data_IF_149308062332
#
_entry.id   IF_149308062332
#
_cell.length_a   1.000
_cell.length_b   1.000
_cell.length_c   1.000
_cell.angle_alpha   90.00
_cell.angle_beta   90.00
_cell.angle_gamma   90.00
#
_symmetry.space_group_name_H-M   'P 1'
#
loop_
_entity.id
_entity.type
_entity.pdbx_description
1 polymer ?
#
# COMPACT_ATOMS: atom_id res chain seq x y z
N UNK A 1 -7.15 17.79 -0.98
CA UNK A 1 -5.65 17.48 -1.55
C UNK A 1 -5.07 16.88 -0.41
N UNK A 2 -4.68 17.31 0.36
CA UNK A 2 -3.83 16.64 1.50
C UNK A 2 -4.12 15.47 1.97
N UNK A 3 -5.34 15.26 2.56
CA UNK A 3 -6.21 14.29 3.07
C UNK A 3 -6.04 13.21 2.34
N UNK A 4 -6.20 13.46 0.70
CA UNK A 4 -6.35 12.26 -0.44
C UNK A 4 -4.57 11.72 -0.34
N UNK A 5 -3.92 12.48 -0.46
CA UNK A 5 -2.66 12.09 -0.53
C UNK A 5 -2.15 11.17 1.15
N UNK A 6 -2.87 11.95 1.82
CA UNK A 6 -1.77 11.12 3.08
C UNK A 6 -2.28 9.47 2.95
N UNK A 7 -3.79 9.90 2.58
CA UNK A 7 -4.61 8.04 2.61
C UNK A 7 -3.72 7.32 1.61
N UNK A 8 -3.55 7.81 0.40
CA UNK A 8 -2.93 7.08 -0.59
C UNK A 8 -1.76 6.57 -0.23
N UNK A 9 -0.99 7.59 0.50
CA UNK A 9 0.60 7.73 0.53
C UNK A 9 0.40 6.69 1.71
N UNK A 10 -0.38 6.58 2.86
CA UNK A 10 -0.47 5.25 3.82
C UNK A 10 -0.65 3.98 3.47
N UNK A 11 -1.63 4.04 2.47
CA UNK A 11 -1.95 2.72 1.89
C UNK A 11 -0.71 1.83 1.12
N UNK A 12 -0.24 3.10 0.10
CA UNK A 12 0.75 2.56 -0.21
C UNK A 12 2.39 2.19 0.40
N UNK A 13 2.45 2.70 1.89
CA UNK A 13 3.57 2.45 2.49
C UNK A 13 3.09 0.75 3.22
N UNK A 14 2.00 0.82 3.63
CA UNK A 14 1.45 -0.31 3.95
C UNK A 14 1.51 -1.73 3.27
N UNK A 15 1.10 -1.18 1.97
CA UNK A 15 1.55 -2.65 0.86
C UNK A 15 3.51 -2.69 0.82
N UNK A 16 4.10 -1.71 0.58
CA UNK A 16 5.29 -1.81 0.04
C UNK A 16 6.42 -2.57 1.98
N UNK A 17 5.45 -1.95 3.10
CA UNK A 17 5.43 -2.74 4.02
C UNK A 17 5.32 -4.19 4.00
N UNK A 18 4.07 -4.56 3.85
CA UNK A 18 3.65 -5.94 3.68
C UNK A 18 4.50 -7.06 2.61
N UNK A 19 4.71 -6.38 1.23
CA UNK A 19 5.60 -6.75 0.42
C UNK A 19 7.75 -6.76 0.90
N UNK A 20 7.95 -5.89 1.57
CA UNK A 20 9.22 -6.00 2.26
C UNK A 20 9.22 -7.26 2.75
N UNK A 21 7.96 -7.66 4.23
CA UNK A 21 8.48 -8.27 5.35
C UNK A 21 7.80 -9.64 3.93
N UNK A 22 7.43 -9.70 3.52
CA UNK A 22 7.21 -11.28 2.44
C UNK A 22 8.63 -11.69 1.73
N UNK A 23 9.22 -11.13 1.27
CA UNK A 23 10.39 -11.48 0.53
C UNK A 23 11.94 -11.19 1.52
N UNK A 24 11.77 -11.23 3.11
CA UNK A 24 12.56 -10.93 3.83
C UNK A 24 13.50 -9.28 3.97
N UNK A 25 12.92 -8.57 3.59
CA UNK A 25 13.89 -7.33 2.66
C UNK A 25 14.75 -7.00 4.37
N UNK A 26 15.44 -6.38 3.96
CA UNK A 26 16.10 -5.72 5.14
C UNK A 26 14.66 -4.23 5.51
N UNK A 27 15.01 -4.79 6.73
CA UNK A 27 13.83 -3.79 7.81
C UNK A 27 14.26 -2.25 7.65
N UNK A 28 14.92 -1.78 7.35
CA UNK A 28 15.14 0.13 7.18
C UNK A 28 14.76 0.30 6.36
N UNK A 29 14.53 -0.51 5.34
CA UNK A 29 13.99 -0.27 3.73
C UNK A 29 13.01 0.98 3.04
N UNK A 30 11.47 0.43 3.94
CA UNK A 30 10.26 1.00 3.81
C UNK A 30 10.47 2.01 5.04
N UNK A 31 11.03 2.19 6.38
CA UNK A 31 11.02 3.33 7.10
C UNK A 31 11.95 4.45 6.70
N UNK A 32 13.24 4.28 5.55
CA UNK A 32 13.19 4.76 4.06
C UNK A 32 13.12 5.61 3.45
N UNK A 33 12.04 4.33 3.04
CA UNK A 33 11.50 4.97 1.69
C UNK A 33 10.63 6.10 1.94
N UNK A 34 9.30 6.09 3.29
CA UNK A 34 8.66 6.80 4.10
C UNK A 34 9.00 7.72 4.07
N UNK A 35 10.69 8.13 4.57
CA UNK A 35 11.34 9.21 5.07
C UNK A 35 11.57 9.75 3.89
N UNK A 36 12.19 9.16 2.94
CA UNK A 36 12.28 10.21 1.57
C UNK A 36 11.00 10.16 0.90
N UNK A 37 9.92 9.79 1.08
CA UNK A 37 8.71 10.20 0.50
C UNK A 37 8.04 10.88 1.28
N UNK A 38 8.23 11.29 2.52
CA UNK A 38 7.70 12.70 3.16
C UNK A 38 8.28 13.64 3.02
N UNK A 39 9.44 13.88 2.21
CA UNK A 39 9.93 15.36 1.63
C UNK A 39 9.38 15.82 0.69
N UNK A 40 8.38 16.64 0.77
CA UNK A 40 7.91 17.36 -0.63
C UNK A 40 8.09 17.83 -1.35
N UNK A 41 7.67 16.92 -2.17
CA UNK A 41 8.03 16.80 -4.33
C UNK A 41 8.93 15.64 -4.39
N UNK A 42 9.50 14.75 -3.23
CA UNK A 42 10.39 13.64 -3.74
C UNK A 42 9.17 12.25 -3.11
N UNK A 43 7.75 12.36 -3.57
CA UNK A 43 7.18 11.79 -3.32
C UNK A 43 6.98 10.68 -4.60
N UNK A 44 7.40 11.03 -5.32
CA UNK A 44 7.39 9.73 -6.64
C UNK A 44 8.85 9.04 -6.53
N UNK A 45 9.64 9.43 -5.52
CA UNK A 45 10.88 8.60 -5.49
C UNK A 45 10.65 7.30 -4.63
N UNK A 46 9.77 7.16 -3.39
CA UNK A 46 9.49 5.85 -3.29
C UNK A 46 8.66 4.60 -4.03
N UNK A 47 8.03 5.46 -4.79
CA UNK A 47 7.44 4.44 -5.94
C UNK A 47 8.05 4.25 -6.92
N UNK A 48 8.66 4.81 -7.37
CA UNK A 48 10.18 4.45 -8.37
C UNK A 48 10.93 3.60 -8.01
N UNK A 49 11.25 3.79 -6.85
CA UNK A 49 12.39 2.43 -6.67
C UNK A 49 11.81 1.37 -5.93
N UNK A 50 10.63 1.71 -5.32
CA UNK A 50 10.28 0.40 -5.11
C UNK A 50 9.66 -0.55 -5.88
N UNK A 51 8.96 -0.25 -6.91
CA UNK A 51 8.70 -0.82 -8.13
C UNK A 51 9.84 -1.92 -8.73
N UNK A 52 11.20 -1.33 -8.76
CA UNK A 52 12.32 -2.24 -9.09
C UNK A 52 12.88 -3.20 -8.36
N UNK A 53 12.34 -2.53 -7.26
CA UNK A 53 12.93 -3.79 -6.03
C UNK A 53 11.78 -4.90 -5.70
N UNK A 54 10.76 -4.83 -6.22
CA UNK A 54 9.65 -5.84 -5.95
C UNK A 54 9.72 -6.58 -7.02
N UNK A 55 10.35 -6.21 -7.67
CA UNK A 55 10.18 -6.92 -9.37
C UNK A 55 11.25 -7.56 -9.57
N UNK A 56 12.19 -6.79 -9.08
CA UNK A 56 13.36 -8.04 -8.34
C UNK A 56 13.63 -8.71 -7.41
N UNK A 57 13.02 -8.95 -6.31
CA UNK A 57 12.47 -10.05 -5.26
C UNK A 57 11.54 -10.74 -5.97
N UNK A 58 10.46 -10.57 -6.56
CA UNK A 58 9.68 -11.19 -7.16
C UNK A 58 10.37 -12.29 -8.02
N UNK A 59 11.38 -11.76 -9.34
CA UNK A 59 12.14 -12.52 -9.51
C UNK A 59 12.88 -13.81 -9.28
N UNK A 60 13.74 -13.13 -8.07
CA UNK A 60 14.35 -14.46 -7.35
C UNK A 60 13.89 -14.94 -6.75
N UNK A 61 12.58 -14.95 -5.80
CA UNK A 61 11.33 -15.86 -5.32
C UNK A 61 11.48 -17.02 -6.52
N UNK A 62 10.73 -16.62 -7.81
CA UNK A 62 10.42 -17.34 -8.83
C UNK A 62 11.75 -18.43 -8.86
N UNK A 63 12.81 -17.88 -9.46
CA UNK A 63 14.41 -18.57 -9.84
C UNK A 63 14.65 -19.25 -8.05
N UNK A 64 14.36 -19.67 -7.14
CA UNK A 64 15.05 -20.39 -5.99
C UNK A 64 13.66 -21.37 -6.09
N UNK A 65 12.54 -20.82 -6.34
CA UNK A 65 11.80 -22.28 -6.25
C UNK A 65 11.80 -22.69 -7.09
N UNK A 66 11.91 -22.66 -8.63
CA UNK A 66 11.96 -23.52 -9.51
C UNK A 66 13.37 -24.12 -9.28
N UNK A 67 14.43 -23.50 -9.04
CA UNK A 67 15.51 -24.40 -8.95
C UNK A 67 15.50 -25.88 -7.64
N UNK A 68 14.43 -25.53 -6.59
CA UNK A 68 14.03 -26.27 -5.44
C UNK A 68 13.09 -27.33 -6.15
N UNK A 69 12.55 -27.12 -6.90
CA UNK A 69 11.11 -27.88 -7.77
C UNK A 69 12.62 -29.23 -8.40
N UNK A 70 13.26 -28.70 -9.12
CA UNK A 70 14.46 -29.43 -10.14
C UNK A 70 15.39 -29.94 -9.53
N UNK A 71 15.89 -29.48 -8.46
CA UNK A 71 16.96 -30.45 -7.43
C UNK A 71 15.84 -31.74 -6.78
N UNK A 72 14.52 -31.11 -6.18
CA UNK A 72 13.53 -32.31 -5.62
C UNK A 72 13.35 -33.21 -6.66
N UNK A 73 12.99 -32.99 -8.05
CA UNK A 73 12.97 -33.24 -9.06
C UNK A 73 14.00 -34.73 -9.73
N UNK A 74 15.18 -34.28 -9.31
CA UNK A 74 15.91 -35.12 -9.51
C UNK A 74 16.50 -35.93 -8.14
N UNK A 75 16.46 -36.33 -7.09
CA UNK A 75 16.24 -36.61 -5.75
C UNK A 75 15.31 -37.67 -5.98
N UNK A 76 13.64 -37.52 -6.78
CA UNK A 76 12.85 -38.56 -6.61
C UNK A 76 12.85 -39.34 -8.21
N UNK A 77 13.53 -39.27 -8.70
CA UNK A 77 13.93 -40.55 -9.88
C UNK A 77 13.60 -42.06 -9.76
N UNK A 78 13.00 -42.51 -8.80
CA UNK A 78 12.69 -43.63 -8.18
C UNK A 78 10.81 -43.84 -8.11
N UNK A 79 10.57 -44.57 -9.17
CA UNK A 79 9.74 -45.36 -8.68
C UNK A 79 8.35 -45.04 -8.99
N UNK A 80 7.50 -43.69 -9.02
CA UNK A 80 6.00 -44.00 -8.74
C UNK A 80 5.59 -42.36 -9.47
N UNK A 81 5.42 -42.92 -11.01
CA UNK A 81 4.63 -41.67 -11.70
C UNK A 81 3.66 -41.15 -11.70
N UNK A 82 2.64 -41.34 -10.54
CA UNK A 82 0.85 -40.70 -10.70
C UNK A 82 1.33 -39.61 -9.24
N UNK A 83 2.37 -40.38 -8.51
CA UNK A 83 2.82 -39.54 -7.56
C UNK A 83 3.93 -38.46 -8.13
N UNK A 84 4.52 -38.37 -9.11
CA UNK A 84 5.11 -37.37 -9.57
C UNK A 84 4.20 -36.41 -10.30
N UNK A 85 2.90 -36.83 -10.89
CA UNK A 85 2.19 -36.45 -11.61
C UNK A 85 1.43 -35.01 -10.65
N UNK A 86 1.13 -35.86 -9.42
CA UNK A 86 0.37 -34.70 -8.10
C UNK A 86 1.42 -33.96 -7.71
N UNK A 87 2.60 -34.36 -7.55
CA UNK A 87 3.76 -33.49 -7.09
C UNK A 87 3.73 -32.37 -8.19
N UNK A 88 3.83 -32.46 -9.53
CA UNK A 88 3.96 -31.77 -10.62
C UNK A 88 2.63 -30.52 -10.79
N UNK A 89 1.51 -30.86 -10.38
CA UNK A 89 0.57 -30.12 -10.10
C UNK A 89 0.51 -29.15 -9.34
N UNK A 90 0.98 -29.90 -8.09
CA UNK A 90 1.36 -28.89 -6.90
C UNK A 90 2.47 -27.91 -6.87
N UNK A 91 3.92 -28.62 -7.68
CA UNK A 91 5.18 -28.03 -7.60
C UNK A 91 4.20 -26.21 -8.92
N UNK A 92 3.33 -26.51 -9.78
CA UNK A 92 3.23 -25.76 -10.71
C UNK A 92 1.97 -24.78 -9.81
N UNK A 93 1.20 -24.93 -8.69
CA UNK A 93 0.17 -23.98 -7.96
C UNK A 93 2.05 -23.45 -6.93
N UNK A 94 2.76 -24.29 -6.52
CA UNK A 94 3.91 -23.33 -5.70
C UNK A 94 4.45 -22.13 -6.70
N UNK A 95 4.57 -22.54 -8.38
CA UNK A 95 4.93 -21.74 -8.70
C UNK A 95 4.42 -20.33 -8.77
N UNK A 96 3.26 -20.50 -8.31
CA UNK A 96 2.34 -18.79 -8.12
C UNK A 96 2.12 -18.57 -7.34
N UNK A 97 2.85 -19.31 -6.34
CA UNK A 97 2.53 -19.09 -4.21
C UNK A 97 2.89 -18.30 -3.77
N UNK A 98 2.52 -17.11 -3.51
CA UNK A 98 4.15 -16.28 -2.54
C UNK A 98 4.28 -16.64 -1.23
N UNK A 99 5.11 -16.19 -0.10
CA UNK A 99 5.10 -16.20 1.09
C UNK A 99 4.31 -15.76 1.58
N UNK A 100 3.95 -16.77 3.27
CA UNK A 100 3.03 -15.51 3.94
C UNK A 100 4.15 -14.70 4.69
N UNK A 101 2.59 -14.08 5.91
CA UNK A 101 3.50 -12.73 5.90
C UNK A 101 3.03 -13.06 7.86
N UNK A 102 3.86 -13.21 9.03
CA UNK A 102 3.27 -13.62 10.51
C UNK A 102 2.43 -12.72 10.46
N UNK A 103 1.42 -13.04 11.47
CA UNK A 103 0.26 -12.29 11.79
C UNK A 103 0.58 -10.84 12.69
N UNK A 104 1.72 -10.92 13.97
CA UNK A 104 2.23 -9.90 14.53
C UNK A 104 2.63 -8.78 13.49
N UNK A 105 3.64 -8.99 12.52
CA UNK A 105 4.16 -8.32 11.45
C UNK A 105 2.68 -7.36 10.77
N UNK A 106 1.79 -8.05 9.93
CA UNK A 106 0.46 -7.67 9.92
C UNK A 106 -0.22 -6.68 10.96
N UNK A 107 -0.34 -6.87 11.44
CA UNK A 107 -0.58 -6.02 12.75
C UNK A 107 0.20 -4.99 13.40
N UNK A 108 1.05 -5.11 13.28
CA UNK A 108 2.03 -3.82 13.39
C UNK A 108 2.47 -2.81 12.79
N UNK A 109 2.11 -3.64 10.94
CA UNK A 109 2.09 -2.48 10.30
C UNK A 109 0.55 -1.94 9.84
N UNK A 110 -0.36 -2.33 10.13
CA UNK A 110 -1.76 -2.13 10.64
C UNK A 110 -1.65 -0.75 11.34
N UNK A 111 -1.39 -1.13 12.94
CA UNK A 111 -1.08 -0.06 13.54
C UNK A 111 -0.40 1.14 13.09
N UNK A 112 0.83 0.66 12.86
CA UNK A 112 1.76 2.46 12.43
C UNK A 112 0.76 3.17 11.15
N UNK A 113 0.01 2.02 10.37
CA UNK A 113 -0.68 2.68 9.56
C UNK A 113 -1.70 3.30 9.98
N UNK A 114 -2.10 3.18 11.08
CA UNK A 114 -3.45 3.92 11.58
C UNK A 114 -2.60 5.12 12.35
N UNK A 115 -1.56 4.85 13.08
CA UNK A 115 -0.98 6.13 13.28
C UNK A 115 -0.61 7.48 12.17
N UNK A 116 -0.54 6.68 11.26
CA UNK A 116 -0.34 7.59 10.06
C UNK A 116 -1.20 8.14 9.16
N UNK A 117 -2.03 7.77 9.53
CA UNK A 117 -3.22 8.42 8.91
C UNK A 117 -4.27 8.87 9.36
N UNK A 118 -4.84 8.15 10.83
CA UNK A 118 -5.67 9.06 11.36
C UNK A 118 -5.49 10.45 12.30
N UNK A 119 -4.23 10.44 12.85
CA UNK A 119 -3.57 11.18 13.61
C UNK A 119 -3.84 12.19 12.62
N UNK A 120 -2.97 12.81 11.42
CA UNK A 120 -3.25 14.05 10.82
C UNK A 120 -4.38 14.13 9.72
N UNK A 121 -5.08 13.76 9.75
CA UNK A 121 -6.36 14.05 9.03
C UNK A 121 -7.24 14.07 9.89
N UNK A 122 -7.54 13.89 11.06
CA UNK A 122 -8.25 14.75 12.26
C UNK A 122 -7.72 15.33 12.79
N UNK A 123 -6.39 15.51 12.81
CA UNK A 123 -5.88 17.25 13.02
C UNK A 123 -6.02 18.07 12.19
N UNK A 124 -5.83 17.77 10.97
CA UNK A 124 -5.99 18.66 10.17
C UNK A 124 -7.32 19.27 9.75
N UNK A 125 -8.65 18.41 9.71
CA UNK A 125 -9.72 18.82 9.53
C UNK A 125 -10.24 19.32 10.69
N UNK A 126 -9.63 19.29 12.32
CA UNK A 126 -10.23 20.02 13.27
C UNK A 126 -9.79 21.11 13.37
N UNK A 127 -8.53 21.54 12.98
CA UNK A 127 -8.60 23.20 13.37
C UNK A 127 -8.51 23.77 12.07
N UNK A 128 -9.41 24.78 11.73
CA UNK A 128 -8.81 25.68 10.60
C UNK A 128 -7.45 26.00 10.93
N UNK A 129 -7.01 27.06 9.76
CA UNK A 129 -5.62 27.71 9.16
C UNK A 129 -4.69 28.21 10.51
N UNK A 130 -3.87 27.73 11.13
CA UNK A 130 -3.69 27.98 12.90
C UNK A 130 -2.09 27.45 12.07
N UNK A 131 -1.34 28.08 13.49
CA UNK A 131 -0.17 27.80 13.98
C UNK A 131 -0.05 26.16 14.53
N UNK A 132 -1.37 25.78 15.18
CA UNK A 132 -1.14 24.32 14.99
C UNK A 132 -1.36 23.66 13.91
N UNK A 133 -2.09 23.51 13.06
CA UNK A 133 -1.92 22.99 12.03
C UNK A 133 -0.56 23.06 11.17
N UNK A 134 0.26 23.71 10.91
CA UNK A 134 1.93 24.09 10.95
C UNK A 134 2.71 23.17 11.43
N UNK A 135 2.28 23.36 12.68
CA UNK A 135 3.58 22.40 13.95
C UNK A 135 2.78 21.29 13.95
N UNK A 136 1.51 20.66 13.59
CA UNK A 136 1.36 19.55 13.08
C UNK A 136 1.72 19.03 11.84
N UNK A 137 1.75 19.74 11.02
CA UNK A 137 2.05 18.86 10.05
C UNK A 137 4.44 18.81 9.95
N UNK A 138 4.33 19.83 10.67
CA UNK A 138 6.16 19.21 10.57
C UNK A 138 6.00 18.61 11.59
N UNK A 139 5.86 17.92 12.84
CA UNK A 139 5.82 16.43 13.47
C UNK A 139 5.46 15.55 12.61
N UNK A 140 4.65 15.78 11.41
CA UNK A 140 4.18 14.73 10.35
C UNK A 140 5.71 13.95 9.58
N UNK A 141 6.34 15.15 9.56
CA UNK A 141 8.07 14.64 9.04
C UNK A 141 8.73 13.44 9.61
N UNK A 142 8.16 13.26 10.49
CA UNK A 142 9.06 12.30 11.78
C UNK A 142 8.31 11.66 11.60
N UNK A 143 7.33 10.81 10.70
CA UNK A 143 6.19 9.74 10.64
C UNK A 143 7.45 8.93 10.06
N UNK A 144 8.56 8.84 9.07
CA UNK A 144 8.85 7.68 8.68
C UNK A 144 10.13 7.20 9.99
N UNK A 145 10.15 7.77 11.20
CA UNK A 145 10.38 7.04 11.64
C UNK A 145 9.78 6.43 12.58
N UNK A 146 8.60 6.91 13.25
CA UNK A 146 7.48 6.81 14.63
C UNK A 146 6.86 5.03 13.72
N UNK A 147 7.03 5.27 12.28
CA UNK A 147 6.36 4.46 11.75
C UNK A 147 7.46 2.88 11.64
N UNK A 148 8.99 3.34 11.34
CA UNK A 148 10.00 2.26 11.80
C UNK A 148 9.98 2.18 12.95
N UNK A 149 10.09 2.67 14.00
CA UNK A 149 10.04 2.20 15.54
C UNK A 149 8.55 1.43 15.91
N UNK A 150 7.98 2.00 15.33
CA UNK A 150 6.35 0.78 15.65
C UNK A 150 6.39 -0.83 14.89
N UNK A 151 7.46 -0.58 13.24
CA UNK A 151 7.54 -1.89 12.56
C UNK A 151 8.82 -2.65 13.45
N UNK A 152 9.16 -2.27 13.79
CA UNK A 152 10.62 -2.84 14.68
C UNK A 152 9.98 -3.61 15.95
N UNK A 153 9.67 -2.68 16.70
CA UNK A 153 9.60 -2.93 18.22
C UNK A 153 8.14 -4.11 18.50
N UNK A 154 7.32 -3.56 18.11
CA UNK A 154 6.08 -3.98 18.10
C UNK A 154 5.43 -5.84 17.99
N UNK A 155 6.66 -6.30 16.34
CA UNK A 155 6.38 -7.66 16.44
C UNK A 155 7.15 -8.03 17.73
N UNK A 156 8.04 -7.45 17.95
CA UNK A 156 8.91 -8.51 19.34
C UNK A 156 7.83 -8.73 20.43
N UNK A 157 6.84 -7.74 20.85
CA UNK A 157 5.79 -7.38 21.70
C UNK A 157 4.77 -8.15 21.66
N UNK A 158 4.29 -8.95 20.03
CA UNK A 158 2.79 -9.39 20.18
C UNK A 158 3.35 -10.90 19.52
N UNK A 159 4.67 -11.15 20.03
CA UNK A 159 5.21 -12.86 19.43
C UNK A 159 3.99 -13.88 19.79
N UNK A 160 3.34 -13.45 20.97
CA UNK A 160 2.29 -14.03 22.09
C UNK A 160 1.17 -14.65 20.49
N UNK A 161 0.65 -13.70 19.51
CA UNK A 161 -0.26 -13.47 18.87
C UNK A 161 -0.49 -14.70 17.84
N UNK A 162 1.52 -14.94 17.02
CA UNK A 162 1.21 -16.08 16.40
C UNK A 162 0.58 -17.35 16.39
N UNK A 163 0.36 -17.76 17.69
CA UNK A 163 -0.43 -19.27 17.78
C UNK A 163 -1.81 -19.52 17.15
N UNK A 164 -2.57 -18.56 16.75
CA UNK A 164 -4.15 -18.87 16.71
C UNK A 164 -4.40 -18.43 15.30
N UNK A 165 -3.68 -17.51 14.50
CA UNK A 165 -4.59 -17.17 13.15
C UNK A 165 -3.81 -17.43 11.89
N UNK A 166 -4.91 -17.95 10.96
CA UNK A 166 -3.74 -18.17 9.69
C UNK A 166 -3.39 -16.82 8.79
N UNK A 167 -2.22 -17.03 8.90
CA UNK A 167 -0.62 -16.33 8.55
C UNK A 167 -1.72 -14.86 7.19
N UNK A 168 -2.27 -15.82 6.28
CA UNK A 168 -3.01 -14.61 5.31
C UNK A 168 -4.02 -13.74 5.81
N UNK A 169 -5.20 -14.58 6.60
CA UNK A 169 -6.06 -13.87 6.95
C UNK A 169 -6.03 -12.59 7.77
N UNK A 170 -4.96 -12.43 8.72
CA UNK A 170 -4.34 -11.10 9.00
C UNK A 170 -4.24 -9.91 8.40
N UNK A 171 -3.87 -10.43 7.11
CA UNK A 171 -3.07 -9.38 5.83
C UNK A 171 -4.51 -9.20 5.46
N UNK A 172 -5.70 -9.80 5.20
CA UNK A 172 -6.74 -9.47 4.48
C UNK A 172 -7.62 -8.27 5.46
N UNK A 173 -7.79 -8.68 6.85
CA UNK A 173 -7.74 -7.90 7.80
C UNK A 173 -7.36 -6.53 7.53
N UNK A 174 -5.96 -6.85 7.72
CA UNK A 174 -5.34 -5.20 7.78
C UNK A 174 -5.86 -4.41 6.67
N UNK A 175 -5.96 -5.37 5.04
CA UNK A 175 -6.53 -4.00 4.13
C UNK A 175 -7.61 -3.47 4.08
N UNK A 176 -8.32 -4.90 4.51
CA UNK A 176 -9.84 -4.40 4.67
C UNK A 176 -10.09 -3.11 5.80
N UNK A 177 -9.24 -3.04 6.30
CA UNK A 177 -9.35 -2.10 7.47
C UNK A 177 -8.78 -0.60 6.93
N UNK A 178 -7.66 -0.56 6.34
CA UNK A 178 -6.88 0.46 5.98
C UNK A 178 -8.18 0.96 4.83
N UNK A 179 -8.85 0.08 3.76
CA UNK A 179 -9.45 0.66 2.92
C UNK A 179 -10.69 1.36 3.39
N UNK A 180 -10.99 0.79 4.41
CA UNK A 180 -12.63 1.63 5.60
C UNK A 180 -12.34 2.81 5.95
N UNK A 181 -10.89 2.79 6.50
CA UNK A 181 -10.10 4.23 6.89
C UNK A 181 -10.07 5.36 6.05
N UNK A 182 -9.70 5.28 4.96
CA UNK A 182 -9.47 5.43 3.64
C UNK A 182 -10.42 6.27 3.30
N UNK A 183 -11.79 5.03 2.88
CA UNK A 183 -13.49 5.59 2.35
C UNK A 183 -13.84 6.58 3.36
N UNK A 184 -13.63 5.97 4.60
CA UNK A 184 -14.28 7.12 5.39
C UNK A 184 -13.81 8.49 5.80
N UNK A 185 -12.22 8.73 5.64
CA UNK A 185 -11.71 9.92 5.73
C UNK A 185 -12.33 10.30 3.94
N UNK A 186 -11.96 9.90 3.16
CA UNK A 186 -12.35 10.59 1.55
C UNK A 186 -13.76 11.00 1.62
N UNK A 187 -14.73 10.01 1.93
CA UNK A 187 -16.02 10.88 2.35
C UNK A 187 -16.34 11.62 3.79
N UNK A 188 -15.71 11.47 4.53
CA UNK A 188 -15.53 12.78 6.01
C UNK A 188 -14.94 14.39 5.29
N UNK A 189 -14.38 14.18 4.59
CA UNK A 189 -13.45 15.14 3.75
C UNK A 189 -14.31 16.11 2.79
N UNK A 190 -15.17 15.21 2.14
CA UNK A 190 -16.05 15.24 1.23
C UNK A 190 -17.51 15.99 1.36
N UNK A 191 -17.72 15.32 2.89
CA UNK A 191 -19.07 16.21 3.35
C UNK A 191 -18.60 17.50 4.44
N UNK A 192 -17.54 17.47 4.70
CA UNK A 192 -16.62 18.65 5.62
C UNK A 192 -16.62 19.86 4.45
N UNK A 193 -16.24 19.69 3.09
CA UNK A 193 -15.86 20.43 2.12
C UNK A 193 -17.54 20.83 1.34
N UNK A 194 -18.38 20.26 1.32
CA UNK A 194 -19.64 20.40 0.96
C UNK A 194 -20.44 21.69 1.70
N UNK A 195 -20.66 21.56 3.49
CA UNK A 195 -20.73 21.96 4.28
C UNK A 195 -20.09 23.65 4.15
N UNK A 196 -18.42 23.18 4.01
CA UNK A 196 -17.62 24.52 3.84
C UNK A 196 -17.84 25.92 2.48
N UNK A 197 -18.07 24.91 1.51
CA UNK A 197 -18.32 25.96 0.43
C UNK A 197 -19.78 25.88 -0.26
N UNK A 198 -19.88 27.50 -0.40
CA UNK A 198 -21.56 27.83 -1.15
C UNK A 198 -22.10 27.65 -2.19
N UNK A 199 -21.48 26.78 -3.13
CA UNK A 199 -21.60 26.34 -4.24
C UNK A 199 -20.56 25.04 -4.87
N UNK A 200 -21.37 23.77 -5.27
CA UNK A 200 -20.50 22.74 -5.47
C UNK A 200 -20.15 23.24 -6.97
N UNK A 201 -20.37 23.51 -8.03
CA UNK A 201 -19.93 23.96 -9.37
C UNK A 201 -18.71 24.44 -9.39
N UNK A 202 -18.04 25.70 -8.40
CA UNK A 202 -16.88 25.93 -8.30
C UNK A 202 -15.92 24.46 -7.88
N UNK A 203 -16.22 23.90 -7.71
CA UNK A 203 -15.36 22.59 -7.31
C UNK A 203 -14.79 21.70 -8.10
N UNK A 204 -15.77 21.39 -9.24
CA UNK A 204 -15.39 20.78 -10.78
C UNK A 204 -13.96 21.07 -11.24
N UNK A 205 -15.22 22.79 -11.43
CA UNK A 205 -13.91 24.05 -12.21
C UNK A 205 -13.11 23.96 -11.47
N UNK A 206 -12.47 24.18 -10.37
CA UNK A 206 -11.13 24.09 -9.55
C UNK A 206 -10.46 23.00 -9.89
N UNK A 207 -10.76 22.03 -9.52
CA UNK A 207 -10.05 20.78 -9.94
C UNK A 207 -9.74 20.94 -11.75
N UNK A 208 -10.57 20.62 -12.66
CA UNK A 208 -10.28 20.71 -14.23
C UNK A 208 -9.24 21.95 -14.13
N UNK A 209 -9.32 23.08 -13.56
CA UNK A 209 -8.39 24.09 -13.94
C UNK A 209 -7.17 23.91 -13.10
N UNK A 210 -6.90 23.50 -12.09
CA UNK A 210 -5.62 22.97 -11.46
C UNK A 210 -5.18 21.73 -12.20
N UNK A 211 -5.74 20.91 -12.78
CA UNK A 211 -5.20 19.95 -14.03
C UNK A 211 -5.26 20.31 -14.90
N UNK A 212 -5.81 21.37 -15.88
CA UNK A 212 -5.33 21.17 -17.19
C UNK A 212 -4.71 23.05 -17.11
N UNK A 213 -4.58 23.94 -16.20
CA UNK A 213 -3.47 24.71 -15.77
C UNK A 213 -2.27 24.14 -15.59
N UNK A 214 -1.48 23.62 -17.20
CA UNK A 214 -0.33 23.20 -16.91
C UNK A 214 1.13 24.54 -16.83
N UNK A 215 0.58 25.38 -16.29
CA UNK A 215 1.65 26.65 -15.46
C UNK A 215 1.26 27.88 -15.22
N UNK A 216 -0.31 28.33 -14.79
CA UNK A 216 -0.32 29.78 -14.54
C UNK A 216 -0.59 30.01 -12.95
N UNK A 217 0.03 29.04 -11.86
CA UNK A 217 0.13 29.24 -10.89
C UNK A 217 1.20 29.33 -9.75
N UNK A 218 1.80 30.48 -10.09
CA UNK A 218 2.50 31.12 -9.43
C UNK A 218 2.34 30.87 -7.82
N UNK A 219 0.96 31.16 -7.59
CA UNK A 219 -0.14 31.72 -6.15
C UNK A 219 -0.22 30.18 -5.06
N UNK A 220 -0.01 28.97 -5.59
CA UNK A 220 -0.42 27.84 -4.67
C UNK A 220 0.79 26.51 -5.36
N UNK A 221 2.18 26.83 -5.35
CA UNK A 221 3.28 25.71 -5.89
C UNK A 221 3.13 24.22 -4.91
N UNK A 222 2.84 24.58 -3.45
CA UNK A 222 2.66 22.97 -2.76
C UNK A 222 1.34 22.18 -2.74
N UNK A 223 0.36 22.91 -3.71
CA UNK A 223 -0.95 22.26 -3.91
C UNK A 223 -0.84 21.26 -5.18
N UNK A 224 0.01 22.33 -6.55
CA UNK A 224 0.25 21.62 -7.95
C UNK A 224 1.27 20.32 -7.34
N UNK A 225 2.31 20.53 -6.15
CA UNK A 225 3.36 19.48 -6.26
C UNK A 225 2.98 17.98 -5.63
N UNK A 226 1.77 18.48 -4.70
CA UNK A 226 1.03 17.40 -3.84
C UNK A 226 -0.10 16.32 -4.81
N UNK A 227 -0.94 17.42 -5.95
CA UNK A 227 -0.90 17.21 -7.09
C UNK A 227 -0.45 15.65 -7.40
N UNK A 228 0.47 16.44 -8.53
CA UNK A 228 2.00 15.30 -9.00
C UNK A 228 2.63 14.28 -7.75
N UNK A 229 2.05 14.27 -6.99
CA UNK A 229 2.50 13.08 -5.71
C UNK A 229 1.28 11.79 -6.02
N UNK A 230 0.37 12.48 -5.44
CA UNK A 230 -1.34 11.54 -5.99
C UNK A 230 -0.59 11.09 -7.38
N UNK A 231 -0.84 11.87 -8.65
CA UNK A 231 -0.40 11.22 -9.86
C UNK A 231 0.62 10.03 -10.01
N UNK A 232 1.70 10.57 -9.44
CA UNK A 232 2.96 9.51 -9.28
C UNK A 232 2.64 8.28 -8.47
N UNK A 233 2.05 8.58 -7.50
CA UNK A 233 1.60 7.21 -6.35
C UNK A 233 0.28 6.34 -6.94
N UNK A 234 -1.00 6.54 -7.82
CA UNK A 234 -1.81 6.54 -8.11
C UNK A 234 -1.55 5.76 -9.55
N UNK A 235 -0.51 6.03 -10.69
CA UNK A 235 0.33 5.76 -11.84
C UNK A 235 0.68 4.33 -11.33
N UNK A 236 2.08 4.87 -10.48
CA UNK A 236 2.78 3.35 -9.87
C UNK A 236 1.73 2.34 -9.46
N UNK A 237 1.21 2.62 -8.62
CA UNK A 237 0.22 1.27 -7.80
C UNK A 237 -0.47 0.90 -8.87
N UNK A 238 -1.18 1.58 -10.15
CA UNK A 238 -2.49 0.91 -10.95
C UNK A 238 -1.43 0.15 -12.03
N UNK A 239 0.42 0.90 -12.36
CA UNK A 239 0.57 -0.16 -13.15
C UNK A 239 1.67 -1.11 -12.04
N UNK A 240 1.72 -1.24 -11.16
CA UNK A 240 1.68 -2.68 -10.80
C UNK A 240 0.92 -3.31 -10.70
N UNK A 241 -0.25 -2.87 -10.10
CA UNK A 241 -2.01 -3.72 -10.77
C UNK A 241 -1.90 -4.75 -11.87
N UNK A 242 -1.45 -3.49 -12.56
CA UNK A 242 -1.20 -4.25 -14.07
C UNK A 242 0.10 -5.47 -14.43
N UNK A 243 1.06 -4.91 -13.99
CA UNK A 243 2.04 -6.14 -13.65
C UNK A 243 1.32 -7.14 -13.22
N UNK A 244 0.78 -7.65 -12.59
CA UNK A 244 -0.09 -8.73 -11.44
C UNK A 244 -1.50 -8.92 -11.99
N UNK A 245 -1.89 -8.72 -12.76
CA UNK A 245 -3.61 -8.56 -12.66
C UNK A 245 -3.81 -8.17 -14.32
N UNK A 246 -2.94 -7.53 -15.04
CA UNK A 246 -3.41 -7.11 -16.35
C UNK A 246 -4.64 -5.61 -16.31
N UNK A 247 -5.20 -6.44 -17.10
CA UNK A 247 -6.80 -5.24 -17.08
C UNK A 247 -7.47 -5.21 -16.13
N UNK A 248 -7.77 -6.66 -15.28
CA UNK A 248 -8.62 -6.61 -14.92
C UNK A 248 -8.18 -6.12 -13.14
N UNK A 249 -6.81 -5.71 -12.89
CA UNK A 249 -6.00 -5.31 -11.99
C UNK A 249 -6.28 -3.78 -11.80
N UNK A 250 -5.98 -3.07 -13.60
CA UNK A 250 -5.98 -2.03 -13.87
C UNK A 250 -7.84 -1.59 -13.69
N UNK A 251 -8.81 -1.92 -13.96
CA UNK A 251 -10.18 -2.48 -13.41
C UNK A 251 -10.47 -1.77 -12.61
N UNK A 252 -10.15 -2.60 -11.49
CA UNK A 252 -10.30 -2.55 -9.92
C UNK A 252 -9.73 -1.26 -9.83
N UNK A 253 -8.41 -1.16 -9.77
CA UNK A 253 -8.02 0.13 -9.36
C UNK A 253 -9.15 1.35 -9.65
N UNK A 254 -9.12 1.47 -11.37
CA UNK A 254 -10.01 2.96 -11.45
C UNK A 254 -11.12 2.93 -10.93
N UNK A 255 -12.31 1.53 -10.81
CA UNK A 255 -13.28 1.54 -10.63
C UNK A 255 -13.37 2.13 -8.96
N UNK A 256 -13.27 1.34 -7.69
CA UNK A 256 -13.00 1.79 -6.77
C UNK A 256 -12.04 2.94 -6.19
N UNK A 257 -11.95 3.57 -7.42
CA UNK A 257 -10.87 4.54 -7.02
C UNK A 257 -11.91 5.98 -7.12
N UNK A 258 -12.90 5.64 -8.08
CA UNK A 258 -13.91 6.81 -8.29
C UNK A 258 -14.84 6.77 -7.06
N UNK A 259 -15.29 5.49 -6.59
CA UNK A 259 -16.35 5.70 -5.73
C UNK A 259 -15.61 5.53 -3.85
N UNK A 260 -14.54 5.01 -3.65
CA UNK A 260 -14.36 4.95 -2.59
C UNK A 260 -12.71 5.63 -1.93
N UNK A 261 -12.73 6.88 -3.08
CA UNK A 261 -11.05 7.21 -3.30
C UNK A 261 -9.54 5.97 -3.64
N UNK A 262 -9.13 6.80 -4.11
CA UNK A 262 -7.84 6.32 -4.28
C UNK A 262 -6.99 5.58 -3.55
N UNK A 263 -6.76 5.84 -2.41
CA UNK A 263 -6.21 5.22 -0.87
C UNK A 263 -7.01 3.95 -0.90
N UNK A 264 -8.22 4.22 -0.49
CA UNK A 264 -9.35 3.18 -0.46
C UNK A 264 -9.15 1.67 -1.79
N UNK A 265 -9.49 2.36 -2.92
CA UNK A 265 -9.03 1.71 -3.92
C UNK A 265 -7.46 0.58 -4.18
N UNK A 266 -6.39 0.91 -3.53
CA UNK A 266 -5.24 -0.03 -3.49
C UNK A 266 -5.04 -0.39 -2.42
N UNK A 267 -5.84 -0.42 -1.57
CA UNK A 267 -6.47 -1.16 -0.28
C UNK A 267 -7.28 -2.53 -0.95
N UNK A 268 -8.42 -1.91 -1.48
CA UNK A 268 -9.42 -2.93 -1.69
C UNK A 268 -8.94 -3.84 -2.73
N UNK A 269 -7.57 -3.22 -3.83
CA UNK A 269 -7.33 -4.18 -4.77
C UNK A 269 -6.02 -5.04 -4.25
N UNK A 270 -5.42 -4.56 -2.97
CA UNK A 270 -4.63 -5.49 -2.28
C UNK A 270 -5.02 -6.46 -1.49
N UNK A 271 -6.33 -6.36 -0.63
CA UNK A 271 -7.49 -7.40 -0.22
C UNK A 271 -7.86 -8.53 -1.60
N UNK A 272 -8.21 -8.02 -2.32
CA UNK A 272 -8.99 -9.09 -3.80
C UNK A 272 -7.31 -9.57 -4.28
N UNK A 273 -5.91 -9.04 -3.76
CA UNK A 273 -4.79 -10.10 -4.87
C UNK A 273 -4.69 -11.15 -3.49
N UNK A 274 -5.24 -10.54 -2.10
CA UNK A 274 -4.30 -11.65 -1.12
C UNK A 274 -5.82 -12.72 -1.19
N UNK A 275 -6.82 -12.66 -1.50
CA UNK A 275 -7.71 -13.26 -1.25
C UNK A 275 -7.82 -14.66 -2.71
N UNK A 276 -6.67 -14.41 -3.78
CA UNK A 276 -6.49 -15.20 -4.79
C UNK A 276 -4.76 -15.52 -4.59
N UNK A 277 -4.14 -15.09 -4.26
CA UNK A 277 -3.04 -15.72 -3.14
C UNK A 277 -3.14 -17.17 -2.30
N UNK A 278 -4.52 -16.94 -1.56
CA UNK A 278 -4.79 -17.95 -0.72
C UNK A 278 -5.14 -19.02 -1.41
N UNK A 279 -6.09 -18.49 -2.54
CA UNK A 279 -6.94 -19.23 -3.42
C UNK A 279 -5.85 -20.92 -4.61
N UNK A 280 -5.02 -19.95 -3.92
CA UNK A 280 -3.77 -20.68 -5.02
C UNK A 280 -2.88 -21.70 -4.17
N UNK A 281 -3.10 -21.67 -2.71
CA UNK A 281 -2.50 -22.47 -1.68
C UNK A 281 -3.40 -23.91 -1.33
N UNK A 282 -4.78 -23.86 -1.48
CA UNK A 282 -6.11 -25.14 -1.33
C UNK A 282 -5.39 -25.78 -2.45
#
# INVERSE_FOLDING_TARGET
>A
MTATLVGLATTAYAVMSVEQTRFNGSRFLTPFMITMGNIIGTGVIAPLAWLPWYGWSLSHHHKQTHVNIMNNKLKTSSNNSDKLKERINHLKQQQFSLPSIAPNYAFSIAIATLFGQFLPVALLVSHGPSLTQHNILASFQYFGIVYGLIKLVLPSCTTGLNEKTKNSESVRLLYAGVAGINAFLYYWVWIKWLQTTTSPDLMVKQWIELFFSLGTTGENPVTYMLMWDIVALFSTFTYWAWLEDGLEGVKTMLINSVFFGPGASLAIYTLKREGRIEATKL
#
